data_IF_280155299739
#
_entry.id   IF_280155299739
#
_cell.length_a   1.000
_cell.length_b   1.000
_cell.length_c   1.000
_cell.angle_alpha   90.00
_cell.angle_beta   90.00
_cell.angle_gamma   90.00
#
_symmetry.space_group_name_H-M   'P 1'
#
loop_
_entity.id
_entity.type
_entity.pdbx_description
1 polymer ?
#
# COMPACT_ATOMS: atom_id res chain seq x y z
N UNK A 1 -21.79 -4.00 8.78
CA UNK A 1 -22.45 -3.19 9.16
C UNK A 1 -23.59 -2.96 8.35
N UNK A 2 -24.54 -2.18 8.91
CA UNK A 2 -26.36 -2.63 9.42
C UNK A 2 -27.09 -2.59 7.76
N UNK A 3 -27.80 -3.89 7.51
CA UNK A 3 -29.48 -3.36 6.80
C UNK A 3 -30.12 -3.13 7.81
N UNK A 4 -30.81 -1.47 7.59
CA UNK A 4 -32.08 -1.49 8.17
C UNK A 4 -33.09 -2.24 7.48
N UNK A 5 -33.84 -2.62 8.28
CA UNK A 5 -35.16 -3.15 7.77
C UNK A 5 -36.20 -2.12 8.48
N UNK A 6 -37.01 -1.21 7.71
CA UNK A 6 -38.41 -0.48 8.30
C UNK A 6 -39.21 -1.10 8.00
N UNK A 7 -39.90 -1.91 9.10
CA UNK A 7 -41.50 -2.17 8.87
C UNK A 7 -42.38 -1.25 9.59
N UNK A 8 -42.82 -0.90 8.63
CA UNK A 8 -43.78 0.32 8.93
C UNK A 8 -45.49 -0.70 9.41
N UNK A 9 -45.20 -1.21 10.36
CA UNK A 9 -46.35 -1.69 11.05
C UNK A 9 -47.79 -1.08 11.47
N UNK A 10 -48.81 -0.53 10.62
CA UNK A 10 -49.90 -0.12 10.79
C UNK A 10 -50.85 -0.42 12.01
N UNK A 11 -50.33 -1.09 12.69
CA UNK A 11 -51.34 -2.17 13.96
C UNK A 11 -50.59 -1.86 14.98
N UNK A 12 -49.20 -1.37 15.55
CA UNK A 12 -49.04 -0.45 16.87
C UNK A 12 -49.74 1.16 17.09
N UNK A 13 -50.56 1.22 18.04
CA UNK A 13 -51.04 2.07 18.43
C UNK A 13 -49.80 2.87 19.55
N UNK A 14 -50.21 4.48 18.93
CA UNK A 14 -48.57 5.05 19.36
C UNK A 14 -46.99 4.92 18.63
N UNK A 15 -47.21 5.17 17.43
CA UNK A 15 -45.81 5.97 16.97
C UNK A 15 -44.42 5.41 17.12
N UNK A 16 -44.66 4.01 17.29
CA UNK A 16 -43.24 3.15 17.21
C UNK A 16 -42.42 2.88 15.73
N UNK A 17 -41.43 3.47 15.24
CA UNK A 17 -41.09 2.74 14.47
C UNK A 17 -40.17 1.45 14.81
N UNK A 18 -40.30 0.40 15.23
CA UNK A 18 -39.31 -0.48 15.36
C UNK A 18 -38.50 -1.40 14.00
N UNK A 19 -37.06 -0.30 14.18
CA UNK A 19 -35.90 -0.79 13.52
C UNK A 19 -35.35 -2.08 13.84
N UNK A 20 -35.25 -2.71 12.61
CA UNK A 20 -34.22 -4.13 13.22
C UNK A 20 -33.20 -3.92 12.10
N UNK A 21 -32.15 -4.11 12.92
CA UNK A 21 -30.67 -3.48 11.91
C UNK A 21 -30.09 -5.19 12.13
N UNK A 22 -29.58 -6.04 10.88
CA UNK A 22 -29.17 -6.86 10.41
C UNK A 22 -28.01 -6.64 9.97
N UNK A 23 -26.36 -6.86 10.86
CA UNK A 23 -25.00 -7.11 10.42
C UNK A 23 -24.91 -8.18 9.65
N UNK A 24 -23.85 -7.99 8.46
CA UNK A 24 -23.73 -8.67 7.60
C UNK A 24 -22.28 -8.82 7.61
N UNK A 25 -21.84 -10.03 7.61
CA UNK A 25 -20.60 -10.33 7.15
C UNK A 25 -19.35 -9.61 5.85
N UNK A 26 -20.29 -9.56 5.05
CA UNK A 26 -20.00 -9.55 3.84
C UNK A 26 -20.64 -7.98 3.80
N UNK A 27 -19.87 -6.93 3.61
CA UNK A 27 -20.36 -5.28 3.22
C UNK A 27 -20.95 -5.23 1.80
N UNK A 28 -20.05 -6.21 0.62
CA UNK A 28 -20.87 -5.98 -0.56
C UNK A 28 -21.77 -6.60 -1.52
N UNK A 29 -22.38 -7.07 -0.29
CA UNK A 29 -23.28 -8.00 -0.56
C UNK A 29 -24.64 -7.45 -0.04
N UNK A 30 -24.56 -6.44 0.79
CA UNK A 30 -25.88 -5.85 1.35
C UNK A 30 -26.52 -5.78 0.54
N UNK A 31 -26.38 -4.61 -0.64
CA UNK A 31 -28.26 -4.25 -1.75
C UNK A 31 -28.48 -5.58 -2.67
N UNK A 32 -27.57 -6.53 -2.57
CA UNK A 32 -28.38 -7.63 -3.60
C UNK A 32 -29.29 -8.47 -2.19
N UNK A 33 -28.92 -8.27 -0.90
CA UNK A 33 -29.76 -9.01 0.08
C UNK A 33 -30.99 -8.17 0.29
N UNK A 34 -30.81 -6.28 0.57
CA UNK A 34 -32.14 -6.09 0.54
C UNK A 34 -32.98 -5.73 -0.59
N UNK A 35 -32.48 -5.91 -1.81
CA UNK A 35 -33.18 -6.32 -2.83
C UNK A 35 -34.34 -7.34 -3.23
N UNK A 36 -33.64 -8.63 -2.23
CA UNK A 36 -34.44 -9.98 -2.07
C UNK A 36 -35.35 -9.88 -1.26
N UNK A 37 -34.64 -9.51 -0.05
CA UNK A 37 -36.04 -8.97 1.20
C UNK A 37 -36.98 -8.11 0.78
N UNK A 38 -37.14 -6.89 -0.36
CA UNK A 38 -38.03 -6.37 -0.93
C UNK A 38 -38.93 -6.83 -1.43
N UNK A 39 -37.84 -7.99 -2.15
CA UNK A 39 -39.36 -8.90 -3.29
C UNK A 39 -39.91 -9.78 -2.05
N UNK A 40 -39.32 -10.47 -1.50
CA UNK A 40 -39.64 -11.29 -0.50
C UNK A 40 -40.79 -11.19 0.23
N UNK A 41 -40.65 -9.93 0.84
CA UNK A 41 -41.68 -9.46 1.94
C UNK A 41 -42.59 -8.33 1.78
N UNK A 42 -43.29 -8.12 2.41
CA UNK A 42 -44.02 -6.59 2.48
C UNK A 42 -43.55 -5.60 3.15
N UNK A 43 -41.84 -5.77 4.21
CA UNK A 43 -41.31 -4.82 4.31
C UNK A 43 -40.06 -4.20 3.52
N UNK A 44 -40.05 -2.31 4.31
CA UNK A 44 -38.77 -2.34 3.06
C UNK A 44 -37.66 -1.86 3.79
N UNK A 45 -36.72 -3.02 3.25
CA UNK A 45 -35.15 -2.83 3.46
C UNK A 45 -34.50 -2.26 2.86
N UNK A 46 -33.71 -1.25 3.56
CA UNK A 46 -32.60 -0.10 2.84
C UNK A 46 -31.37 -0.84 3.30
N UNK A 47 -30.48 -0.72 2.48
CA UNK A 47 -29.42 -0.84 2.51
C UNK A 47 -28.44 0.64 3.00
N UNK A 48 -27.55 0.56 3.37
CA UNK A 48 -26.64 1.74 3.76
C UNK A 48 -25.83 1.98 2.97
N UNK A 49 -25.88 1.29 1.74
CA UNK A 49 -25.55 1.92 0.40
C UNK A 49 -26.32 2.76 -0.22
N UNK A 50 -27.85 2.42 -0.17
CA UNK A 50 -28.92 2.88 -0.51
C UNK A 50 -28.80 4.80 -0.19
N UNK A 51 -28.60 4.61 1.20
CA UNK A 51 -28.69 6.00 2.29
C UNK A 51 -27.54 6.80 1.68
N UNK A 52 -26.32 6.20 1.52
CA UNK A 52 -24.73 6.77 1.52
C UNK A 52 -24.54 6.52 -0.02
N UNK A 53 -25.36 6.84 -1.02
CA UNK A 53 -24.76 6.49 -2.41
C UNK A 53 -22.95 7.22 -2.86
N UNK A 54 -23.18 8.42 -1.78
CA UNK A 54 -22.65 9.36 -2.32
C UNK A 54 -21.01 8.71 -1.13
N UNK A 55 -21.26 8.67 -0.21
CA UNK A 55 -20.10 7.90 0.72
C UNK A 55 -19.40 6.37 -0.26
N UNK A 56 -20.95 5.30 -0.88
CA UNK A 56 -20.14 4.63 -1.25
C UNK A 56 -19.09 5.02 -2.81
N UNK A 57 -19.65 5.69 -4.13
CA UNK A 57 -18.68 6.51 -4.31
C UNK A 57 -17.66 7.03 -3.88
N UNK A 58 -17.29 7.44 -3.04
CA UNK A 58 -16.58 7.76 -2.02
C UNK A 58 -15.31 6.91 -2.14
N UNK A 59 -16.27 5.68 -1.30
CA UNK A 59 -14.97 4.78 -1.42
C UNK A 59 -14.32 3.99 -2.04
N UNK A 60 -15.84 3.93 -3.40
CA UNK A 60 -15.10 3.39 -4.76
C UNK A 60 -14.23 4.07 -5.55
N UNK A 61 -14.28 5.42 -5.09
CA UNK A 61 -13.30 6.46 -6.40
C UNK A 61 -11.69 6.63 -5.26
N UNK A 62 -11.75 6.24 -3.88
CA UNK A 62 -10.69 6.54 -3.37
C UNK A 62 -10.02 4.88 -3.59
N UNK A 63 -10.39 4.06 -3.71
CA UNK A 63 -9.45 2.74 -4.53
C UNK A 63 -8.60 2.98 -5.78
N UNK A 64 -9.06 4.12 -6.75
CA UNK A 64 -8.21 4.34 -8.20
C UNK A 64 -7.28 5.02 -7.84
N UNK A 65 -8.12 6.37 -6.98
CA UNK A 65 -6.89 7.29 -6.67
C UNK A 65 -5.52 6.83 -5.87
N UNK A 66 -5.78 5.79 -5.08
CA UNK A 66 -4.66 5.40 -3.92
C UNK A 66 -4.27 4.23 -5.10
N UNK A 67 -4.08 3.56 -5.85
CA UNK A 67 -3.88 2.78 -6.63
C UNK A 67 -2.84 4.06 -7.64
N UNK A 68 -3.34 5.22 -8.27
CA UNK A 68 -2.79 6.07 -9.17
C UNK A 68 -1.19 6.55 -8.07
N UNK A 69 -1.90 7.03 -6.72
CA UNK A 69 -0.47 7.24 -5.71
C UNK A 69 -0.11 6.36 -5.55
N UNK A 70 0.19 4.97 -5.72
CA UNK A 70 1.24 4.26 -4.91
C UNK A 70 1.92 3.73 -6.90
N UNK A 71 1.19 3.91 -7.57
CA UNK A 71 2.13 3.94 -8.64
C UNK A 71 2.91 5.25 -9.20
N UNK A 72 2.76 6.37 -8.93
CA UNK A 72 3.62 7.21 -8.73
C UNK A 72 4.88 6.82 -8.02
N UNK A 73 4.55 6.71 -6.07
CA UNK A 73 5.47 6.30 -5.35
C UNK A 73 6.27 5.42 -6.09
N UNK A 74 6.08 4.41 -6.55
CA UNK A 74 6.95 3.40 -7.21
C UNK A 74 7.91 3.71 -7.99
N UNK A 75 7.45 4.90 -9.08
CA UNK A 75 7.93 4.71 -10.47
C UNK A 75 8.85 5.99 -9.99
N UNK A 76 8.74 7.03 -9.12
CA UNK A 76 9.74 7.88 -8.14
C UNK A 76 11.13 7.15 -7.15
N UNK A 77 10.56 6.01 -6.90
CA UNK A 77 11.24 5.65 -5.98
C UNK A 77 12.29 4.86 -6.78
N UNK A 78 11.82 4.35 -7.97
CA UNK A 78 12.65 3.37 -8.47
C UNK A 78 13.81 4.21 -9.24
N UNK A 79 13.27 5.20 -9.98
CA UNK A 79 14.61 5.95 -10.25
C UNK A 79 15.48 7.03 -9.38
N UNK A 80 15.10 6.93 -8.60
CA UNK A 80 15.92 7.96 -7.59
C UNK A 80 17.09 6.67 -6.42
N UNK A 81 16.74 5.32 -6.93
CA UNK A 81 17.12 4.12 -6.30
C UNK A 81 18.15 4.30 -7.56
N UNK A 82 17.69 3.78 -8.46
CA UNK A 82 18.77 3.31 -10.39
C UNK A 82 19.51 4.49 -10.52
N UNK A 83 19.19 6.12 -10.35
CA UNK A 83 20.32 7.18 -10.12
C UNK A 83 21.04 7.07 -9.35
N UNK A 84 20.87 6.63 -8.02
CA UNK A 84 22.02 6.56 -6.63
C UNK A 84 22.95 5.56 -7.13
N UNK A 85 22.12 4.64 -7.16
CA UNK A 85 23.28 3.15 -7.58
C UNK A 85 24.31 3.08 -8.80
N UNK A 86 23.85 3.74 -9.83
CA UNK A 86 24.23 3.90 -10.82
C UNK A 86 25.57 5.15 -11.16
N UNK A 87 25.40 6.29 -9.59
CA UNK A 87 26.69 7.12 -9.52
C UNK A 87 27.14 6.31 -8.56
N UNK A 88 26.94 5.43 -7.38
CA UNK A 88 28.05 4.88 -6.77
C UNK A 88 28.63 3.58 -7.31
N UNK A 89 28.15 3.03 -8.35
CA UNK A 89 28.54 1.66 -8.98
C UNK A 89 29.90 3.05 -9.98
N UNK A 90 29.48 4.02 -10.40
CA UNK A 90 30.19 4.82 -11.48
C UNK A 90 32.06 5.16 -10.62
N UNK A 91 31.36 5.65 -9.01
CA UNK A 91 32.88 6.23 -8.38
C UNK A 91 33.72 4.83 -8.12
N UNK A 92 33.12 3.63 -8.36
CA UNK A 92 33.85 2.10 -7.85
C UNK A 92 34.35 1.52 -9.34
N UNK A 93 33.76 1.94 -10.51
CA UNK A 93 34.27 1.44 -11.83
C UNK A 93 35.97 0.75 -11.26
N UNK A 94 37.48 1.52 -10.52
CA UNK A 94 38.75 1.14 -10.62
C UNK A 94 38.53 -0.15 -9.90
N UNK A 95 38.16 0.15 -8.67
CA UNK A 95 37.85 -1.12 -7.51
C UNK A 95 37.07 -2.27 -8.18
N UNK A 96 36.59 -2.03 -9.01
CA UNK A 96 35.58 -3.60 -10.25
C UNK A 96 36.64 -4.09 -11.39
N UNK A 97 37.41 -3.08 -11.75
CA UNK A 97 38.41 -3.38 -12.94
C UNK A 97 39.45 -3.92 -12.12
N UNK A 98 40.25 -4.10 -10.84
CA UNK A 98 41.15 -4.32 -10.06
C UNK A 98 40.83 -5.84 -9.86
N UNK A 99 39.55 -5.99 -9.56
CA UNK A 99 38.99 -7.33 -9.08
C UNK A 99 39.08 -8.14 -10.50
N UNK A 100 38.77 -7.66 -11.32
CA UNK A 100 38.14 -8.36 -12.68
C UNK A 100 39.96 -8.64 -13.21
N UNK A 101 40.80 -7.92 -13.04
CA UNK A 101 42.22 -8.05 -13.08
C UNK A 101 42.96 -9.44 -12.66
N UNK A 102 42.37 -9.57 -10.92
CA UNK A 102 42.72 -10.53 -10.50
C UNK A 102 41.69 -11.94 -10.69
N UNK A 103 41.04 -11.76 -11.55
CA UNK A 103 40.08 -13.32 -12.08
C UNK A 103 38.54 -13.24 -11.54
N UNK A 104 38.21 -12.25 -11.26
CA UNK A 104 36.63 -12.37 -10.32
C UNK A 104 35.72 -12.54 -11.79
N UNK A 105 35.20 -13.50 -11.79
CA UNK A 105 34.09 -13.70 -12.47
C UNK A 105 32.90 -12.39 -12.43
N UNK A 106 32.57 -12.19 -13.61
CA UNK A 106 31.21 -11.27 -14.24
C UNK A 106 29.95 -11.16 -12.98
N UNK A 107 30.06 -12.82 -13.09
CA UNK A 107 28.66 -13.35 -11.38
C UNK A 107 28.75 -12.80 -9.89
N UNK A 108 30.09 -13.00 -9.97
CA UNK A 108 30.61 -13.09 -8.71
C UNK A 108 30.61 -11.39 -8.25
N UNK A 109 30.81 -10.50 -9.00
CA UNK A 109 30.80 -9.28 -9.24
C UNK A 109 29.06 -8.77 -8.71
N UNK A 110 28.30 -9.28 -9.88
CA UNK A 110 26.35 -9.10 -9.75
C UNK A 110 26.45 -9.87 -8.19
N UNK A 111 27.16 -11.09 -7.76
CA UNK A 111 26.48 -11.27 -6.29
C UNK A 111 26.32 -10.02 -5.25
N UNK A 112 28.11 -9.37 -5.59
CA UNK A 112 28.90 -8.87 -4.28
C UNK A 112 28.09 -7.71 -4.67
N UNK A 113 27.20 -6.85 -5.14
CA UNK A 113 25.88 -5.64 -5.51
C UNK A 113 24.17 -6.16 -4.93
N UNK A 114 24.29 -7.37 -5.26
CA UNK A 114 22.51 -8.10 -4.80
C UNK A 114 22.93 -8.30 -3.01
N UNK A 115 24.51 -8.85 -3.01
CA UNK A 115 24.06 -8.44 -1.20
C UNK A 115 24.18 -7.48 -0.71
N UNK A 116 25.12 -6.21 -1.51
CA UNK A 116 25.06 -5.60 -0.97
C UNK A 116 23.65 -4.06 -0.41
N UNK A 117 23.20 -4.67 -1.70
CA UNK A 117 21.41 -3.78 -1.80
C UNK A 117 20.67 -5.23 -0.91
N UNK A 118 20.93 -5.85 -0.50
CA UNK A 118 19.52 -6.38 0.09
C UNK A 118 20.16 -6.30 1.69
N UNK A 119 22.03 -5.96 2.17
CA UNK A 119 22.38 -5.64 3.45
C UNK A 119 21.39 -4.16 3.67
N UNK A 120 21.54 -3.42 2.45
CA UNK A 120 21.04 -1.59 2.94
C UNK A 120 19.68 -1.69 3.11
N UNK A 121 18.47 -2.90 2.29
CA UNK A 121 17.44 -2.65 2.05
C UNK A 121 16.24 -3.21 3.43
N UNK A 122 17.30 -4.49 4.06
CA UNK A 122 16.87 -4.17 5.14
C UNK A 122 16.69 -3.67 6.39
N UNK A 123 17.43 -3.19 7.16
CA UNK A 123 17.48 -1.92 8.25
C UNK A 123 16.90 -0.53 7.41
N UNK A 124 16.67 -0.36 6.12
CA UNK A 124 15.89 0.62 5.49
C UNK A 124 14.60 0.13 5.22
N UNK A 125 14.16 -0.86 5.33
CA UNK A 125 12.98 -1.32 5.59
C UNK A 125 11.95 -1.31 6.94
N UNK A 126 12.86 -1.89 7.63
CA UNK A 126 12.73 -1.59 9.50
C UNK A 126 12.20 -0.18 9.55
N UNK A 127 13.69 0.73 9.45
CA UNK A 127 13.00 1.63 9.75
C UNK A 127 12.01 2.78 9.13
N UNK A 128 11.75 2.25 7.74
CA UNK A 128 10.52 2.76 7.07
C UNK A 128 9.04 2.19 7.76
N UNK A 129 9.08 1.10 7.99
CA UNK A 129 8.00 0.90 8.66
C UNK A 129 8.01 1.21 10.06
N UNK A 130 8.66 1.58 10.93
CA UNK A 130 8.97 2.06 12.29
C UNK A 130 8.39 3.73 12.01
N UNK A 131 8.90 4.35 11.09
CA UNK A 131 8.68 5.76 10.63
C UNK A 131 6.85 5.72 10.35
N UNK A 132 6.60 4.40 9.43
CA UNK A 132 5.56 4.60 8.86
C UNK A 132 4.12 4.37 10.04
N UNK A 133 4.86 3.65 11.02
CA UNK A 133 3.70 3.07 12.60
C UNK A 133 3.83 4.43 13.20
N UNK A 134 4.81 5.32 13.26
CA UNK A 134 5.02 6.73 14.33
C UNK A 134 3.89 7.67 13.21
N UNK A 135 4.06 7.74 12.22
CA UNK A 135 3.18 8.76 11.38
C UNK A 135 2.29 8.69 11.64
N UNK A 136 1.44 7.51 11.05
CA UNK A 136 -0.60 6.65 11.20
C UNK A 136 -0.64 7.12 12.96
N UNK A 137 0.10 6.63 13.81
CA UNK A 137 -0.33 7.06 14.90
C UNK A 137 0.03 8.70 15.64
N UNK A 138 0.28 9.21 14.96
CA UNK A 138 0.47 10.59 14.81
C UNK A 138 -0.73 11.28 14.73
N UNK A 139 -1.35 10.65 13.23
CA UNK A 139 -2.50 10.94 12.69
C UNK A 139 -3.78 10.70 13.34
N UNK A 140 -3.33 10.14 14.22
CA UNK A 140 -4.59 9.36 15.09
C UNK A 140 -4.78 10.29 16.19
N UNK A 141 -3.83 11.04 16.44
CA UNK A 141 -3.78 12.07 17.85
C UNK A 141 -3.81 13.41 17.32
N UNK A 142 -3.82 13.75 15.87
CA UNK A 142 -4.77 14.79 15.42
C UNK A 142 -6.47 15.22 15.33
N UNK A 143 -6.51 15.86 16.02
CA UNK A 143 -8.11 16.30 16.32
C UNK A 143 -8.60 17.07 15.14
N UNK A 144 -8.86 15.93 13.90
CA UNK A 144 -9.20 16.24 12.73
C UNK A 144 -11.03 16.37 12.66
N UNK A 145 -11.74 17.35 13.13
CA UNK A 145 -13.05 17.94 12.88
C UNK A 145 -13.32 17.29 11.72
N UNK A 146 -13.66 16.23 11.29
CA UNK A 146 -14.29 15.57 10.74
C UNK A 146 -15.81 15.64 11.01
N UNK A 147 -16.64 17.26 10.52
CA UNK A 147 -17.76 17.57 10.03
C UNK A 147 -18.87 17.07 9.89
N UNK A 148 -18.45 15.13 9.83
CA UNK A 148 -19.72 14.64 9.56
C UNK A 148 -20.31 13.86 10.49
N UNK A 149 -21.75 14.00 10.82
CA UNK A 149 -22.37 13.77 11.57
C UNK A 149 -22.51 11.96 12.49
N UNK A 150 -21.41 10.96 11.51
CA UNK A 150 -21.16 9.36 11.47
C UNK A 150 -19.96 9.31 12.28
N UNK A 151 -19.59 10.34 12.89
CA UNK A 151 -17.82 10.27 13.48
C UNK A 151 -17.51 10.67 14.50
N UNK A 152 -18.59 9.90 15.62
CA UNK A 152 -18.55 10.30 16.99
C UNK A 152 -17.18 9.66 17.73
N UNK A 153 -16.26 9.06 17.04
CA UNK A 153 -15.10 8.78 17.41
C UNK A 153 -13.82 8.94 16.52
N UNK A 154 -12.66 9.66 16.71
CA UNK A 154 -11.70 10.41 15.62
C UNK A 154 -11.45 8.98 14.72
N UNK A 155 -10.58 9.22 13.60
CA UNK A 155 -10.06 8.48 12.80
C UNK A 155 -9.36 7.17 13.02
N UNK A 156 -9.71 6.39 13.30
CA UNK A 156 -9.25 4.84 14.35
C UNK A 156 -8.51 4.48 12.70
N UNK A 157 -7.09 4.61 12.90
CA UNK A 157 -6.26 3.63 12.23
C UNK A 157 -5.93 2.39 12.47
N UNK A 158 -6.42 1.37 11.64
CA UNK A 158 -6.50 -0.08 12.05
C UNK A 158 -4.86 -0.49 11.52
N UNK A 159 -3.79 -0.67 12.35
CA UNK A 159 -2.42 -0.85 12.25
C UNK A 159 -2.80 -2.19 12.20
N UNK A 160 -3.20 -2.62 10.84
CA UNK A 160 -2.73 -4.50 10.59
C UNK A 160 -1.49 -4.89 10.42
N UNK A 161 -0.77 -6.00 10.78
CA UNK A 161 0.49 -6.52 10.87
C UNK A 161 0.54 -7.06 9.12
N UNK A 162 -0.25 -7.24 8.26
CA UNK A 162 -0.56 -7.75 7.10
C UNK A 162 0.09 -6.67 6.34
N UNK A 163 -0.39 -5.54 6.32
CA UNK A 163 0.18 -4.49 5.38
C UNK A 163 1.83 -3.91 5.88
N UNK A 164 2.17 -4.14 7.01
CA UNK A 164 3.29 -3.80 7.11
C UNK A 164 4.35 -5.17 6.69
N UNK A 165 3.95 -6.35 6.46
CA UNK A 165 4.69 -7.23 6.11
C UNK A 165 4.65 -7.21 4.61
N UNK A 166 3.56 -6.98 3.51
CA UNK A 166 3.19 -6.78 2.44
C UNK A 166 4.35 -5.36 2.19
N UNK A 167 4.67 -4.05 2.74
CA UNK A 167 5.22 -3.10 2.60
C UNK A 167 6.75 -3.29 2.80
N UNK A 168 7.00 -4.07 3.74
CA UNK A 168 8.26 -4.34 3.60
C UNK A 168 9.06 -5.39 2.32
N UNK A 169 8.19 -6.56 2.39
CA UNK A 169 8.33 -7.56 0.86
C UNK A 169 8.50 -6.63 -0.45
N UNK A 170 7.05 -5.68 -0.51
CA UNK A 170 7.27 -4.59 -1.40
C UNK A 170 8.50 -4.28 -1.80
N UNK A 171 9.23 -3.03 -0.84
CA UNK A 171 10.30 -2.39 -0.60
C UNK A 171 11.95 -3.11 -0.80
N UNK A 172 11.80 -4.60 -0.33
CA UNK A 172 13.28 -5.25 -0.79
C UNK A 172 13.05 -5.69 -2.08
N UNK A 173 11.79 -5.89 -2.66
CA UNK A 173 11.61 -6.41 -4.23
C UNK A 173 12.11 -4.94 -4.86
N UNK A 174 11.30 -3.95 -4.74
CA UNK A 174 11.84 -2.92 -5.59
C UNK A 174 13.31 -2.45 -5.43
N UNK A 175 13.92 -2.70 -4.49
CA UNK A 175 15.46 -2.20 -4.37
C UNK A 175 16.09 -3.39 -5.30
N UNK A 176 15.44 -4.31 -4.91
CA UNK A 176 16.67 -5.14 -5.82
C UNK A 176 16.49 -5.31 -7.22
N UNK A 177 14.87 -4.67 -7.71
CA UNK A 177 14.38 -5.06 -9.42
C UNK A 177 15.59 -3.75 -9.70
N UNK A 178 15.48 -2.89 -8.95
CA UNK A 178 15.88 -1.07 -9.32
C UNK A 178 17.33 -1.48 -9.30
N UNK A 179 18.16 -2.47 -8.28
CA UNK A 179 19.65 -3.15 -7.90
C UNK A 179 20.35 -3.62 -9.57
N UNK A 180 19.68 -4.32 -9.98
CA UNK A 180 19.59 -5.36 -10.95
C UNK A 180 20.27 -4.55 -12.68
N UNK A 181 19.59 -3.67 -12.59
CA UNK A 181 20.51 -2.57 -14.07
C UNK A 181 22.04 -2.15 -13.61
N UNK A 182 21.94 -1.68 -12.32
CA UNK A 182 23.71 -0.79 -11.99
C UNK A 182 24.60 -2.24 -12.17
N UNK A 183 24.23 -3.60 -11.40
CA UNK A 183 25.02 -4.59 -11.11
C UNK A 183 25.13 -5.11 -12.22
N UNK A 184 23.89 -5.13 -13.46
CA UNK A 184 24.09 -5.48 -14.51
C UNK A 184 25.14 -4.86 -15.75
N UNK A 185 25.37 -3.87 -15.70
CA UNK A 185 26.31 -2.58 -16.41
C UNK A 185 27.27 -2.58 -15.76
N UNK A 186 27.67 -2.75 -14.19
CA UNK A 186 28.63 -3.15 -13.28
C UNK A 186 29.75 -4.54 -14.06
N UNK A 187 28.82 -4.93 -14.09
CA UNK A 187 29.16 -6.80 -14.32
C UNK A 187 29.97 -6.58 -16.10
N UNK A 188 29.68 -6.00 -17.02
CA UNK A 188 30.13 -5.41 -18.23
C UNK A 188 31.37 -4.74 -18.26
N UNK A 189 31.55 -3.56 -17.49
CA UNK A 189 32.66 -2.91 -17.46
C UNK A 189 34.26 -4.05 -18.22
N UNK A 190 34.74 -3.27 -19.15
CA UNK A 190 35.78 -3.65 -19.65
C UNK A 190 37.15 -3.48 -18.63
N UNK A 191 38.03 -4.56 -18.15
CA UNK A 191 38.93 -3.93 -17.08
C UNK A 191 39.79 -3.16 -17.45
N UNK A 192 40.49 -2.84 -18.82
CA UNK A 192 41.25 -1.86 -19.52
C UNK A 192 40.75 -0.86 -19.05
N UNK A 193 39.33 -0.48 -19.84
CA UNK A 193 39.01 0.92 -19.35
C UNK A 193 38.62 1.19 -18.27
N UNK A 194 38.24 0.58 -17.32
CA UNK A 194 38.23 0.73 -15.66
C UNK A 194 39.19 1.00 -15.02
N UNK A 195 40.72 0.76 -15.64
CA UNK A 195 41.98 0.64 -14.86
C UNK A 195 42.43 1.95 -15.73
N UNK A 196 42.51 2.04 -17.06
CA UNK A 196 42.86 3.13 -17.57
C UNK A 196 42.29 4.82 -17.77
N UNK A 197 41.02 4.47 -17.23
CA UNK A 197 40.12 6.16 -17.02
C UNK A 197 40.55 7.24 -16.38
N UNK A 198 41.85 7.56 -16.52
CA UNK A 198 42.13 9.14 -16.14
C UNK A 198 42.93 9.95 -17.19
#
# INVERSE_FOLDING_TARGET
MHIELSAFLPTLKDGASCRIEVKLADYTRAPAMAKKLNDASRYKATSWQDFSREIARFVGNQGVTNILFYMFILLISAFVIANTTIMVVSKRRREIGILMAMGAKRRSILMIFLLENMLISLPAGILGAVLGYAAAWAITLLPLNVTSAAAGEGIVIAARPEYFVIALAFALSLNFVSGLYPAYSAARLDPVEAIGSE
#
